data_IF_612532273252
#
_entry.id   IF_612532273252
#
_cell.length_a   1.000
_cell.length_b   1.000
_cell.length_c   1.000
_cell.angle_alpha   90.00
_cell.angle_beta   90.00
_cell.angle_gamma   90.00
#
_symmetry.space_group_name_H-M   'P 1'
#
loop_
_entity.id
_entity.type
_entity.pdbx_description
1 polymer ?
#
# COMPACT_ATOMS: atom_id res chain seq x y z
N UNK A 1 -17.86 -21.49 -7.57
CA UNK A 1 -18.11 -19.83 -7.73
C UNK A 1 -18.78 -19.85 -6.66
N UNK A 2 -17.55 -18.82 -5.55
CA UNK A 2 -18.13 -18.82 -4.43
C UNK A 2 -18.67 -17.34 -4.54
N UNK A 3 -19.20 -16.73 -3.32
CA UNK A 3 -19.42 -15.40 -3.25
C UNK A 3 -19.48 -14.78 -1.83
N UNK A 4 -18.55 -13.85 -1.20
CA UNK A 4 -18.39 -13.71 0.00
C UNK A 4 -18.55 -11.78 -0.17
N UNK A 5 -19.50 -11.79 0.87
CA UNK A 5 -20.15 -10.07 0.78
C UNK A 5 -19.33 -9.56 1.70
N UNK A 6 -19.28 -8.30 2.40
CA UNK A 6 -18.04 -8.01 3.55
C UNK A 6 -18.36 -6.65 3.52
N UNK A 7 -18.57 -5.78 4.89
CA UNK A 7 -18.28 -4.28 5.07
C UNK A 7 -17.37 -3.77 5.49
N UNK A 8 -16.90 -2.60 4.76
CA UNK A 8 -16.00 -2.00 5.28
C UNK A 8 -15.94 -0.67 5.62
N UNK A 9 -15.18 -0.25 6.34
CA UNK A 9 -14.99 1.28 6.93
C UNK A 9 -13.42 1.29 7.27
N UNK A 10 -12.29 2.40 6.74
CA UNK A 10 -11.80 3.59 7.24
C UNK A 10 -11.88 4.84 6.85
N UNK A 11 -10.65 5.13 7.56
CA UNK A 11 -10.16 6.79 7.31
C UNK A 11 -10.30 7.12 5.92
N UNK A 12 -9.87 6.64 5.06
CA UNK A 12 -9.46 6.74 3.60
C UNK A 12 -10.36 6.71 3.08
N UNK A 13 -11.04 5.19 2.64
CA UNK A 13 -12.33 5.19 1.53
C UNK A 13 -13.79 5.39 2.31
N UNK A 14 -13.98 5.66 3.83
CA UNK A 14 -14.93 5.51 4.50
C UNK A 14 -15.63 4.30 4.73
N UNK A 15 -17.24 4.11 4.00
CA UNK A 15 -18.31 3.27 3.70
C UNK A 15 -18.09 2.76 3.23
N UNK A 16 -18.03 1.16 2.77
CA UNK A 16 -18.26 0.73 1.52
C UNK A 16 -18.97 -1.06 1.90
N UNK A 17 -19.45 -1.39 1.28
CA UNK A 17 -19.57 -3.01 0.79
C UNK A 17 -18.42 -3.63 -0.33
N UNK A 18 -18.05 -4.79 0.08
CA UNK A 18 -17.12 -5.66 -0.57
C UNK A 18 -17.89 -7.03 -1.26
N UNK A 19 -17.90 -6.61 -2.56
CA UNK A 19 -18.70 -8.10 -3.17
C UNK A 19 -17.46 -9.29 -3.61
N UNK A 20 -17.26 -9.99 -3.30
CA UNK A 20 -15.66 -10.67 -3.71
C UNK A 20 -16.16 -12.25 -4.59
N UNK A 21 -15.92 -12.07 -5.66
CA UNK A 21 -16.34 -13.59 -6.93
C UNK A 21 -15.03 -14.09 -7.03
N UNK A 22 -15.07 -15.59 -6.35
CA UNK A 22 -14.16 -16.10 -6.93
C UNK A 22 -14.56 -17.55 -7.99
N UNK A 23 -14.42 -17.29 -8.99
CA UNK A 23 -14.19 -18.64 -9.69
C UNK A 23 -13.06 -19.64 -10.26
N UNK A 24 -13.45 -20.78 -10.20
CA UNK A 24 -12.46 -21.92 -10.27
C UNK A 24 -13.44 -22.55 -12.06
N UNK A 25 -11.97 -22.82 -12.78
CA UNK A 25 -12.30 -23.49 -13.87
C UNK A 25 -12.80 -22.89 -14.46
N UNK A 26 -13.03 -21.61 -15.03
CA UNK A 26 -13.45 -20.33 -16.28
C UNK A 26 -13.52 -20.96 -17.70
N UNK A 27 -12.28 -20.93 -18.06
CA UNK A 27 -11.90 -21.42 -19.41
C UNK A 27 -11.14 -22.44 -19.38
N UNK A 28 -10.22 -22.78 -18.67
CA UNK A 28 -9.40 -23.87 -18.73
C UNK A 28 -9.36 -24.60 -16.65
N UNK A 29 -8.85 -25.64 -17.08
CA UNK A 29 -9.14 -26.77 -15.60
C UNK A 29 -8.26 -26.28 -14.47
N UNK A 30 -7.19 -25.52 -14.73
CA UNK A 30 -6.15 -24.70 -13.64
C UNK A 30 -6.27 -23.13 -14.05
N UNK A 31 -7.49 -22.79 -14.25
CA UNK A 31 -7.50 -21.43 -13.99
C UNK A 31 -8.28 -20.28 -12.73
N UNK A 32 -7.54 -19.65 -12.19
CA UNK A 32 -8.99 -19.09 -11.18
C UNK A 32 -8.56 -17.68 -11.69
N UNK A 33 -10.45 -17.26 -11.31
CA UNK A 33 -10.43 -15.88 -11.51
C UNK A 33 -10.88 -15.13 -9.97
N UNK A 34 -10.64 -13.94 -9.52
CA UNK A 34 -10.96 -13.29 -8.68
C UNK A 34 -11.62 -12.27 -9.02
N UNK A 35 -12.74 -11.68 -7.86
CA UNK A 35 -13.26 -9.88 -9.08
C UNK A 35 -13.50 -9.58 -6.99
N UNK A 36 -12.85 -8.42 -6.89
CA UNK A 36 -13.59 -7.82 -5.84
C UNK A 36 -13.93 -6.64 -6.03
N UNK A 37 -14.85 -5.59 -5.70
CA UNK A 37 -15.88 -4.93 -6.17
C UNK A 37 -16.11 -4.16 -4.62
N UNK A 38 -15.73 -2.76 -4.41
CA UNK A 38 -16.29 -2.33 -3.08
C UNK A 38 -17.14 -1.03 -3.95
N UNK A 39 -17.56 -1.04 -3.46
CA UNK A 39 -18.84 -0.08 -3.50
C UNK A 39 -19.45 1.07 -1.92
N UNK A 40 -18.95 2.22 -2.16
CA UNK A 40 -19.15 3.44 -1.17
C UNK A 40 -18.96 4.46 -1.34
N UNK A 41 -18.36 5.17 -0.71
CA UNK A 41 -18.34 6.63 -1.41
C UNK A 41 -17.02 6.55 -2.22
N UNK A 42 -16.12 5.49 -1.78
CA UNK A 42 -15.09 5.42 -2.90
C UNK A 42 -14.97 4.07 -3.45
N UNK A 43 -15.01 3.90 -5.04
CA UNK A 43 -15.35 2.98 -5.79
C UNK A 43 -14.20 2.25 -6.19
N UNK A 44 -13.64 0.97 -5.58
CA UNK A 44 -12.63 0.25 -5.89
C UNK A 44 -13.02 -0.52 -6.99
N UNK A 45 -12.52 -1.30 -7.61
CA UNK A 45 -12.61 -2.87 -8.00
C UNK A 45 -10.76 -3.29 -7.91
N UNK A 46 -10.87 -4.68 -8.02
CA UNK A 46 -9.65 -5.46 -8.12
C UNK A 46 -10.41 -6.76 -8.68
N UNK A 47 -9.71 -7.39 -10.10
CA UNK A 47 -9.77 -8.17 -10.74
C UNK A 47 -8.23 -8.88 -10.80
N UNK A 48 -8.37 -10.18 -10.90
CA UNK A 48 -7.05 -11.22 -11.38
C UNK A 48 -8.13 -12.59 -12.01
N UNK A 49 -6.90 -12.50 -13.14
CA UNK A 49 -7.44 -13.60 -13.73
C UNK A 49 -5.66 -14.78 -13.58
N UNK A 50 -5.90 -15.89 -13.45
CA UNK A 50 -4.65 -16.74 -13.47
C UNK A 50 -4.83 -18.09 -13.88
N UNK A 51 -3.73 -18.40 -14.63
CA UNK A 51 -3.98 -20.05 -15.12
C UNK A 51 -2.46 -20.25 -13.99
N UNK A 52 -3.17 -21.42 -13.49
CA UNK A 52 -2.13 -22.09 -12.07
C UNK A 52 -1.40 -23.32 -13.18
N UNK A 53 -0.36 -23.55 -13.17
CA UNK A 53 1.06 -24.33 -13.89
C UNK A 53 2.34 -24.78 -12.95
N UNK A 54 1.24 -24.35 -11.58
CA UNK A 54 2.75 -25.22 -10.36
C UNK A 54 3.56 -24.44 -10.27
N UNK A 55 4.78 -25.68 -10.79
CA UNK A 55 6.34 -25.43 -10.75
C UNK A 55 6.40 -24.77 -12.36
N UNK A 56 5.52 -24.91 -12.72
CA UNK A 56 5.60 -24.31 -14.14
C UNK A 56 5.45 -22.84 -14.25
N UNK A 57 5.77 -22.56 -15.59
CA UNK A 57 5.52 -20.80 -15.56
C UNK A 57 3.80 -20.66 -15.95
N UNK A 58 3.26 -20.31 -14.94
CA UNK A 58 1.97 -19.42 -14.86
C UNK A 58 1.91 -18.06 -15.60
N UNK A 59 0.78 -17.79 -15.94
CA UNK A 59 0.23 -16.53 -16.34
C UNK A 59 -0.66 -15.73 -15.43
N UNK A 60 -1.22 -14.58 -15.38
CA UNK A 60 -1.92 -13.48 -14.62
C UNK A 60 -2.18 -12.48 -15.41
N UNK A 61 -2.99 -12.21 -15.72
CA UNK A 61 -3.64 -10.74 -15.86
C UNK A 61 -4.15 -10.31 -14.26
N UNK A 62 -3.68 -8.75 -13.80
CA UNK A 62 -4.44 -7.92 -12.95
C UNK A 62 -4.75 -6.60 -13.23
N UNK A 63 -6.06 -6.13 -13.08
CA UNK A 63 -6.42 -5.10 -13.10
C UNK A 63 -6.98 -4.54 -12.06
N UNK A 64 -6.67 -2.94 -11.59
CA UNK A 64 -7.51 -2.37 -10.57
C UNK A 64 -7.61 -1.22 -10.38
N UNK A 65 -8.30 -1.04 -9.71
CA UNK A 65 -9.03 0.83 -9.95
C UNK A 65 -8.77 0.86 -8.20
N UNK A 66 -8.27 2.34 -7.55
CA UNK A 66 -8.60 2.61 -6.75
C UNK A 66 -8.90 4.47 -6.71
N UNK A 67 -9.35 5.03 -6.12
CA UNK A 67 -10.19 6.17 -5.77
C UNK A 67 -9.99 6.17 -4.67
N UNK A 68 -10.03 7.40 -4.16
CA UNK A 68 -10.43 8.42 -2.95
C UNK A 68 -10.23 9.91 -2.87
N UNK A 69 -10.87 11.01 -2.07
CA UNK A 69 -11.14 11.86 -1.93
C UNK A 69 -10.93 12.58 -0.81
N UNK A 70 -9.68 13.22 0.24
CA UNK A 70 -9.09 13.54 1.48
C UNK A 70 -8.37 14.37 1.50
N UNK A 71 -8.92 15.47 2.33
CA UNK A 71 -7.52 16.26 2.79
C UNK A 71 -6.40 15.59 3.36
N UNK A 72 -4.86 15.93 2.78
CA UNK A 72 -3.58 15.22 3.28
C UNK A 72 -2.97 16.11 3.59
N UNK A 73 -2.03 15.77 4.07
CA UNK A 73 -0.84 17.03 5.06
C UNK A 73 0.34 16.68 4.59
N UNK A 74 0.72 15.77 2.75
CA UNK A 74 1.34 15.41 1.79
C UNK A 74 1.42 16.80 0.70
N UNK A 75 2.27 16.93 0.57
CA UNK A 75 2.59 17.89 -0.65
C UNK A 75 3.00 17.18 -1.94
N UNK A 76 2.12 17.28 -2.78
CA UNK A 76 1.94 16.61 -4.19
C UNK A 76 2.21 17.42 -5.38
N UNK A 77 2.87 19.07 -4.95
CA UNK A 77 3.24 20.05 -5.56
C UNK A 77 4.43 20.37 -5.53
N UNK A 78 5.40 20.30 -6.58
CA UNK A 78 6.52 21.18 -6.92
C UNK A 78 6.44 22.21 -7.04
N UNK A 79 7.77 22.88 -6.36
CA UNK A 79 7.81 23.72 -6.80
C UNK A 79 8.56 24.14 -7.80
N UNK A 80 8.36 24.39 -9.03
CA UNK A 80 9.08 24.59 -10.13
C UNK A 80 9.83 26.00 -10.40
N UNK A 81 11.22 26.19 -10.70
CA UNK A 81 11.75 27.17 -11.17
C UNK A 81 11.03 27.93 -11.86
N UNK A 82 10.88 29.38 -11.79
CA UNK A 82 10.36 31.09 -12.51
C UNK A 82 8.58 30.33 -11.82
N UNK A 83 8.18 29.90 -11.54
CA UNK A 83 6.76 29.57 -10.46
C UNK A 83 6.41 30.98 -9.67
N UNK A 84 5.39 31.25 -9.33
CA UNK A 84 4.88 32.63 -8.32
C UNK A 84 5.19 31.09 -7.21
N UNK A 85 5.50 31.56 -5.99
CA UNK A 85 5.32 30.70 -4.62
C UNK A 85 4.10 30.09 -3.85
N UNK A 86 3.78 28.94 -4.31
CA UNK A 86 2.65 28.12 -3.57
C UNK A 86 1.94 28.70 -2.35
N UNK A 87 1.04 29.51 -2.06
CA UNK A 87 0.15 29.22 -0.78
C UNK A 87 0.88 28.61 0.08
N UNK A 88 1.19 29.12 1.26
CA UNK A 88 1.47 28.16 2.73
C UNK A 88 0.47 27.00 2.66
N UNK A 89 -0.09 26.04 2.50
CA UNK A 89 -1.09 25.03 2.84
C UNK A 89 -0.90 24.15 4.12
N UNK A 90 -1.60 23.93 4.60
CA UNK A 90 -1.16 23.05 5.92
C UNK A 90 -1.55 21.72 5.43
N UNK A 91 -2.91 21.72 4.48
CA UNK A 91 -3.53 20.46 3.76
C UNK A 91 -3.72 20.53 2.43
N UNK A 92 -4.01 19.82 1.50
CA UNK A 92 -3.93 19.94 0.42
C UNK A 92 -5.66 18.46 0.06
N UNK A 93 -6.39 19.19 -0.29
CA UNK A 93 -7.59 18.37 -0.90
C UNK A 93 -7.14 17.44 -1.81
N UNK A 94 -7.58 16.22 -1.77
CA UNK A 94 -6.55 15.42 -2.81
C UNK A 94 -7.87 14.38 -3.64
N UNK A 95 -8.53 14.47 -4.29
CA UNK A 95 -9.08 13.79 -5.45
C UNK A 95 -7.75 12.58 -6.41
N UNK A 96 -7.61 11.40 -5.85
CA UNK A 96 -6.68 10.72 -6.63
C UNK A 96 -7.73 9.67 -7.12
N UNK A 97 -6.97 9.42 -8.79
CA UNK A 97 -7.72 7.61 -9.39
C UNK A 97 -6.80 7.11 -9.82
N UNK A 98 -6.50 5.55 -9.41
CA UNK A 98 -5.46 5.16 -10.17
C UNK A 98 -5.94 3.57 -10.41
N UNK A 99 -5.29 3.39 -11.61
CA UNK A 99 -6.32 2.52 -12.69
C UNK A 99 -4.49 1.66 -13.02
N UNK A 100 -4.35 0.41 -12.52
CA UNK A 100 -2.67 -0.18 -12.58
C UNK A 100 -3.61 -1.70 -13.68
N UNK A 101 -2.84 -2.06 -14.84
CA UNK A 101 -3.11 -3.40 -15.18
C UNK A 101 -1.98 -3.83 -15.29
N UNK A 102 -1.56 -5.16 -15.15
CA UNK A 102 -0.81 -5.95 -15.18
C UNK A 102 -1.04 -7.35 -16.29
N UNK A 103 0.08 -7.89 -16.82
CA UNK A 103 0.52 -9.01 -17.42
C UNK A 103 1.76 -9.63 -16.66
N UNK A 104 1.62 -10.69 -15.86
CA UNK A 104 2.51 -11.37 -15.92
C UNK A 104 2.80 -12.67 -15.98
N UNK A 105 4.08 -13.72 -15.80
CA UNK A 105 4.36 -14.93 -15.67
C UNK A 105 5.26 -15.00 -14.40
N UNK A 106 4.65 -16.03 -13.68
CA UNK A 106 5.57 -16.14 -12.32
C UNK A 106 5.76 -17.66 -12.62
N UNK A 107 6.56 -18.35 -11.53
CA UNK A 107 6.58 -19.63 -10.40
C UNK A 107 6.16 -19.63 -9.22
N UNK A 108 5.76 -21.02 -9.17
CA UNK A 108 5.22 -20.96 -7.80
C UNK A 108 6.11 -22.00 -6.96
N UNK A 109 7.40 -22.36 -6.28
CA UNK A 109 7.83 -22.79 -5.70
C UNK A 109 7.48 -23.76 -4.18
N UNK A 110 7.02 -24.80 -3.88
CA UNK A 110 6.53 -25.36 -2.56
C UNK A 110 5.03 -24.84 -2.00
N UNK A 111 4.32 -24.06 -2.74
CA UNK A 111 3.32 -23.21 -2.29
C UNK A 111 4.12 -21.82 -1.66
N UNK A 112 4.43 -21.75 -1.24
CA UNK A 112 5.46 -20.50 -0.50
C UNK A 112 6.29 -19.64 -0.84
N UNK A 113 6.90 -20.02 -1.98
CA UNK A 113 8.02 -19.10 -3.18
C UNK A 113 7.09 -18.78 -4.17
N UNK A 114 7.23 -17.96 -4.51
CA UNK A 114 7.05 -16.81 -5.84
C UNK A 114 7.61 -16.33 -6.54
N UNK A 115 8.16 -16.20 -7.85
CA UNK A 115 8.82 -14.82 -8.47
C UNK A 115 7.99 -15.06 -9.70
N UNK A 116 8.07 -13.85 -10.22
CA UNK A 116 7.44 -13.14 -11.32
C UNK A 116 8.38 -12.20 -11.77
N UNK A 117 7.58 -12.03 -13.16
CA UNK A 117 8.15 -10.44 -14.43
C UNK A 117 7.01 -10.01 -14.85
N UNK A 118 6.76 -9.29 -14.90
CA UNK A 118 5.55 -8.66 -15.56
C UNK A 118 5.55 -6.99 -16.50
N UNK A 119 4.49 -6.73 -17.25
CA UNK A 119 4.49 -5.58 -17.88
C UNK A 119 3.35 -5.08 -16.95
N UNK A 120 3.36 -3.87 -16.89
CA UNK A 120 2.50 -2.73 -16.16
C UNK A 120 1.83 -1.48 -16.86
N UNK A 121 0.82 -0.83 -16.85
CA UNK A 121 0.23 0.27 -17.36
C UNK A 121 -0.65 0.96 -16.09
N UNK A 122 0.09 1.91 -15.90
CA UNK A 122 -0.53 2.75 -14.83
C UNK A 122 -1.01 4.33 -15.43
N UNK A 123 -2.39 4.00 -14.98
CA UNK A 123 -2.97 5.54 -15.34
C UNK A 123 -3.05 6.18 -13.93
N UNK A 124 -2.84 7.63 -13.67
CA UNK A 124 -2.94 7.67 -12.26
C UNK A 124 -3.34 9.49 -12.40
N UNK A 125 -4.45 9.55 -12.17
CA UNK A 125 -4.98 11.12 -12.15
C UNK A 125 -4.87 11.89 -10.41
N UNK A 126 -4.67 12.90 -10.26
CA UNK A 126 -4.54 13.78 -9.01
C UNK A 126 -4.86 15.37 -9.61
N UNK A 127 -5.98 15.36 -8.67
CA UNK A 127 -6.37 17.18 -8.72
C UNK A 127 -6.47 17.41 -7.49
N UNK A 128 -6.76 18.96 -7.44
CA UNK A 128 -7.13 19.52 -5.73
C UNK A 128 -7.44 20.90 -6.23
N UNK A 129 -8.58 20.51 -5.42
CA UNK A 129 -9.41 21.65 -5.25
C UNK A 129 -9.25 23.33 -4.32
N UNK A 130 -8.21 23.19 -3.60
CA UNK A 130 -7.55 23.62 -2.30
C UNK A 130 -6.58 24.51 -3.51
N UNK A 131 -6.03 24.31 -4.42
CA UNK A 131 -5.47 25.44 -5.34
C UNK A 131 -5.91 25.46 -6.27
N UNK A 132 -6.91 26.67 -6.43
CA UNK A 132 -7.83 26.65 -7.80
C UNK A 132 -6.85 27.67 -8.78
N UNK A 133 -6.96 27.39 -9.77
CA UNK A 133 -6.43 28.15 -11.18
C UNK A 133 -7.22 29.77 -11.61
N UNK A 134 -7.18 30.65 -11.79
CA UNK A 134 -7.61 32.58 -12.18
C UNK A 134 -9.04 31.88 -12.57
N UNK A 135 -9.80 30.68 -13.54
CA UNK A 135 -11.07 30.48 -13.51
C UNK A 135 -12.08 29.66 -12.53
N UNK A 136 -11.00 29.08 -11.60
CA UNK A 136 -11.85 28.48 -10.32
C UNK A 136 -12.27 27.51 -10.46
N UNK A 137 -11.31 26.55 -11.59
CA UNK A 137 -11.56 25.10 -11.80
C UNK A 137 -10.16 24.60 -11.02
N UNK A 138 -10.24 23.32 -10.96
CA UNK A 138 -10.07 21.89 -9.89
C UNK A 138 -8.19 22.04 -10.21
N UNK A 139 -7.43 22.17 -10.46
CA UNK A 139 -6.05 21.98 -10.73
C UNK A 139 -5.57 20.86 -11.06
N UNK A 140 -5.50 20.27 -11.45
CA UNK A 140 -4.62 18.63 -12.19
C UNK A 140 -3.13 18.38 -12.14
N UNK A 141 -3.01 18.00 -10.85
CA UNK A 141 -1.51 17.58 -10.69
C UNK A 141 -0.92 16.81 -11.62
N UNK A 142 -1.56 15.98 -11.66
CA UNK A 142 -1.21 14.50 -11.98
C UNK A 142 -2.16 14.09 -12.93
N UNK A 143 -2.08 13.56 -14.60
CA UNK A 143 -2.76 13.49 -15.28
C UNK A 143 -2.09 12.04 -16.50
N UNK A 144 -1.68 11.18 -16.17
CA UNK A 144 -0.64 10.76 -16.91
C UNK A 144 -0.45 9.04 -17.15
N UNK A 145 -0.33 8.35 -18.26
CA UNK A 145 -0.16 6.96 -18.51
C UNK A 145 1.07 6.57 -18.33
N UNK A 146 1.71 5.78 -17.81
CA UNK A 146 2.82 5.16 -17.25
C UNK A 146 3.28 3.53 -17.70
N UNK A 147 4.15 3.03 -18.40
CA UNK A 147 4.66 1.89 -18.68
C UNK A 147 6.01 1.38 -18.37
N UNK A 148 5.52 0.59 -17.20
CA UNK A 148 6.94 0.28 -16.85
C UNK A 148 7.15 -1.78 -16.96
N UNK A 149 8.03 -1.91 -17.02
CA UNK A 149 8.33 -3.44 -16.49
C UNK A 149 8.39 -3.61 -15.31
N UNK A 150 7.55 -4.69 -14.41
CA UNK A 150 8.19 -5.51 -13.13
C UNK A 150 8.96 -6.36 -12.83
N UNK A 151 9.11 -6.82 -11.65
CA UNK A 151 9.37 -8.06 -11.71
C UNK A 151 8.84 -8.28 -9.87
N UNK A 152 8.70 -9.11 -9.20
CA UNK A 152 8.41 -9.46 -8.32
C UNK A 152 8.76 -10.77 -7.18
N UNK A 153 8.71 -10.96 -5.70
CA UNK A 153 9.66 -12.13 -5.15
C UNK A 153 8.74 -12.05 -3.92
N UNK A 154 8.33 -13.14 -3.45
CA UNK A 154 7.00 -13.31 -2.82
C UNK A 154 7.06 -14.70 -1.79
N UNK A 155 7.71 -14.42 -0.58
CA UNK A 155 7.52 -15.91 0.36
C UNK A 155 6.60 -15.61 1.45
N UNK A 156 5.34 -16.45 1.91
CA UNK A 156 5.04 -16.17 2.48
C UNK A 156 4.89 -17.85 3.57
N UNK A 157 5.22 -18.40 4.60
CA UNK A 157 4.99 -19.21 5.78
C UNK A 157 4.28 -18.71 6.94
N UNK A 158 3.76 -17.92 7.05
CA UNK A 158 2.99 -16.96 8.17
C UNK A 158 1.93 -17.98 8.58
N UNK A 159 1.68 -18.81 9.20
CA UNK A 159 0.34 -19.57 10.04
C UNK A 159 -0.94 -18.80 9.51
N UNK A 160 -0.97 -17.65 10.03
CA UNK A 160 -1.75 -16.53 9.79
C UNK A 160 -1.62 -15.38 9.18
N UNK A 161 -2.80 -15.11 8.41
CA UNK A 161 -2.61 -13.53 8.36
C UNK A 161 -2.42 -12.16 8.91
N UNK A 162 -3.74 -12.77 9.55
CA UNK A 162 -4.22 -11.63 10.53
C UNK A 162 -3.70 -11.06 12.26
N UNK A 163 -2.89 -12.53 12.31
CA UNK A 163 -2.52 -12.66 13.70
C UNK A 163 -1.02 -13.78 13.77
N UNK A 164 -0.36 -13.43 13.15
CA UNK A 164 0.78 -14.39 12.88
C UNK A 164 1.08 -14.89 14.06
N UNK A 165 1.35 -16.19 14.70
CA UNK A 165 2.01 -16.87 15.63
C UNK A 165 3.40 -17.04 14.92
N UNK A 166 3.86 -17.69 13.91
CA UNK A 166 4.74 -18.53 13.44
C UNK A 166 5.33 -18.28 11.95
N UNK A 167 6.28 -18.07 11.59
CA UNK A 167 6.99 -18.24 9.89
C UNK A 167 7.19 -16.67 9.66
N UNK A 168 7.78 -16.56 8.21
CA UNK A 168 8.50 -16.15 7.77
C UNK A 168 8.02 -15.25 6.74
N UNK A 169 8.44 -14.02 6.01
CA UNK A 169 7.12 -13.18 5.21
C UNK A 169 8.39 -12.78 4.42
N UNK A 170 8.59 -12.40 3.18
CA UNK A 170 8.72 -11.59 2.54
C UNK A 170 8.38 -11.27 1.12
N UNK A 171 7.91 -9.63 0.69
CA UNK A 171 7.24 -8.96 -0.53
C UNK A 171 8.19 -8.43 -1.14
N UNK A 172 8.77 -8.46 -2.24
CA UNK A 172 9.39 -7.04 -2.61
C UNK A 172 8.81 -7.05 -4.27
N UNK A 173 8.96 -5.94 -4.73
CA UNK A 173 9.21 -6.03 -6.20
C UNK A 173 9.72 -4.57 -6.63
N UNK A 174 9.98 -4.86 -7.96
CA UNK A 174 10.78 -3.73 -8.47
C UNK A 174 10.60 -3.24 -10.08
N UNK A 175 9.90 -1.88 -10.20
CA UNK A 175 9.20 -1.36 -10.98
C UNK A 175 10.22 -0.46 -12.03
N UNK A 176 10.10 -0.66 -13.25
CA UNK A 176 10.87 0.04 -14.03
C UNK A 176 10.32 1.05 -14.97
N UNK A 177 10.05 2.10 -14.54
CA UNK A 177 8.89 2.99 -16.00
C UNK A 177 9.94 3.76 -16.85
N UNK A 178 9.43 3.02 -18.09
CA UNK A 178 10.54 2.95 -19.11
C UNK A 178 9.56 4.30 -20.02
N UNK A 179 8.12 4.45 -20.23
CA UNK A 179 7.64 5.47 -20.71
C UNK A 179 6.41 6.31 -20.27
N UNK A 180 6.11 7.63 -20.57
CA UNK A 180 5.00 7.97 -20.43
C UNK A 180 3.96 9.04 -21.44
N UNK A 181 2.86 8.90 -21.75
CA UNK A 181 2.15 9.41 -22.90
C UNK A 181 1.76 10.91 -22.70
N UNK A 182 2.09 11.37 -22.20
CA UNK A 182 1.08 12.73 -21.74
C UNK A 182 2.13 14.27 -21.37
N UNK A 183 3.29 13.60 -21.17
CA UNK A 183 4.38 14.37 -20.42
C UNK A 183 5.05 15.09 -21.37
N UNK A 184 4.92 16.55 -21.58
CA UNK A 184 5.44 17.03 -22.54
C UNK A 184 7.34 16.99 -22.56
N UNK A 185 7.90 16.00 -23.13
CA UNK A 185 9.43 16.04 -23.57
C UNK A 185 9.80 15.91 -22.65
N UNK A 186 9.67 15.73 -21.30
CA UNK A 186 10.50 15.80 -20.12
C UNK A 186 10.55 14.93 -18.80
N UNK A 187 9.68 13.42 -19.64
CA UNK A 187 10.10 12.64 -19.36
C UNK A 187 11.59 11.63 -19.29
N UNK A 188 12.01 11.35 -18.02
CA UNK A 188 12.73 10.89 -17.85
C UNK A 188 12.70 9.21 -16.88
N UNK A 189 13.44 8.28 -17.60
CA UNK A 189 12.92 6.79 -16.62
C UNK A 189 13.35 6.78 -15.52
N UNK A 190 12.64 6.04 -14.92
CA UNK A 190 12.92 6.10 -13.08
C UNK A 190 12.67 4.32 -12.58
N UNK A 191 12.87 4.50 -11.61
CA UNK A 191 12.77 2.75 -10.79
C UNK A 191 11.97 3.40 -9.68
N UNK A 192 11.02 2.24 -9.37
CA UNK A 192 10.56 2.29 -7.89
C UNK A 192 10.94 0.58 -7.30
N UNK A 193 11.04 0.57 -6.20
CA UNK A 193 11.94 -0.89 -5.13
C UNK A 193 10.90 -0.66 -4.44
N UNK A 194 9.73 -1.70 -3.91
CA UNK A 194 9.57 -1.59 -2.19
C UNK A 194 9.94 -2.95 -1.96
N UNK A 195 10.01 -3.39 -1.06
CA UNK A 195 10.26 -4.58 0.02
C UNK A 195 10.02 -4.80 1.24
N UNK A 196 8.97 -5.75 1.90
CA UNK A 196 8.60 -6.05 2.78
C UNK A 196 9.07 -7.31 3.66
N UNK A 197 9.70 -7.24 4.69
CA UNK A 197 9.97 -8.59 5.11
C UNK A 197 10.00 -8.86 6.70
N UNK A 198 9.61 -9.76 7.30
CA UNK A 198 9.62 -10.19 8.57
C UNK A 198 9.47 -12.02 9.18
N UNK A 199 8.87 -11.69 10.22
CA UNK A 199 8.86 -12.91 11.12
C UNK A 199 7.92 -13.03 12.40
N UNK A 200 7.17 -14.20 12.45
CA UNK A 200 6.71 -14.44 13.70
C UNK A 200 7.11 -15.36 14.68
N UNK A 201 6.96 -15.05 16.16
CA UNK A 201 7.49 -16.33 16.60
C UNK A 201 7.17 -16.41 18.11
N UNK A 202 6.33 -17.46 18.60
CA UNK A 202 5.39 -17.89 19.65
C UNK A 202 6.56 -17.30 21.01
N UNK A 203 6.09 -16.38 22.04
CA UNK A 203 7.08 -16.62 23.28
C UNK A 203 6.74 -17.36 24.36
N UNK A 204 5.18 -17.36 24.30
CA UNK A 204 5.02 -18.36 25.23
C UNK A 204 3.39 -18.98 24.81
N UNK A 205 2.63 -19.81 25.26
CA UNK A 205 1.66 -20.73 24.22
C UNK A 205 0.83 -19.61 23.56
N UNK A 206 0.16 -18.38 23.97
CA UNK A 206 -0.90 -17.56 23.85
C UNK A 206 -0.21 -16.05 23.34
N UNK A 207 0.99 -16.19 23.25
CA UNK A 207 1.85 -14.83 23.42
C UNK A 207 2.90 -15.23 22.23
N UNK A 208 2.90 -14.15 21.54
CA UNK A 208 3.85 -14.44 19.91
C UNK A 208 3.94 -12.90 20.28
N UNK A 209 5.13 -12.48 19.34
CA UNK A 209 6.03 -11.28 19.08
C UNK A 209 5.97 -11.85 17.38
N UNK A 210 5.98 -10.57 16.34
CA UNK A 210 5.97 -10.26 15.06
C UNK A 210 6.99 -9.05 14.98
N UNK A 211 7.93 -9.28 13.62
CA UNK A 211 8.84 -7.98 13.48
C UNK A 211 8.26 -7.81 11.80
N UNK A 212 8.52 -6.99 11.07
CA UNK A 212 8.19 -6.69 9.96
C UNK A 212 9.23 -5.30 9.72
N UNK A 213 10.19 -5.98 8.89
CA UNK A 213 11.04 -4.66 8.33
C UNK A 213 10.47 -4.54 6.87
N UNK A 214 10.16 -2.54 6.44
CA UNK A 214 9.28 -2.35 5.18
C UNK A 214 10.35 -1.50 4.55
N UNK A 215 10.52 -1.03 3.44
CA UNK A 215 11.74 0.37 2.58
C UNK A 215 10.99 -0.12 1.52
N UNK A 216 11.35 1.28 0.49
CA UNK A 216 10.74 2.03 -0.57
C UNK A 216 11.75 3.15 -1.06
N UNK A 217 12.20 3.11 -2.14
CA UNK A 217 13.22 3.72 -2.90
C UNK A 217 12.83 4.01 -4.36
N UNK A 218 12.50 5.07 -4.50
CA UNK A 218 12.23 6.00 -6.19
C UNK A 218 13.85 5.91 -6.31
N UNK A 219 14.36 5.41 -7.24
CA UNK A 219 15.54 5.90 -8.15
C UNK A 219 15.66 6.40 -9.26
N UNK A 220 16.52 7.18 -9.62
CA UNK A 220 16.32 8.43 -11.22
C UNK A 220 16.28 10.01 -10.79
N UNK A 221 16.24 10.36 -11.60
CA UNK A 221 16.23 11.55 -11.60
C UNK A 221 14.88 12.25 -12.45
N UNK A 222 14.09 12.19 -11.59
CA UNK A 222 12.20 12.48 -12.08
C UNK A 222 12.25 12.94 -11.08
N UNK A 223 11.21 13.95 -11.23
CA UNK A 223 10.45 15.49 -10.97
C UNK A 223 9.16 15.05 -10.85
N UNK A 224 8.66 13.42 -10.72
CA UNK A 224 7.49 12.78 -10.59
C UNK A 224 7.18 12.27 -9.22
N UNK A 225 6.77 13.73 -8.50
CA UNK A 225 6.32 12.94 -6.83
C UNK A 225 5.17 12.35 -6.98
N UNK A 226 4.30 12.31 -7.82
CA UNK A 226 3.11 11.13 -7.17
C UNK A 226 3.74 9.71 -7.27
N UNK A 227 4.51 9.35 -7.69
CA UNK A 227 5.40 8.21 -6.98
C UNK A 227 6.27 8.47 -5.85
N UNK A 228 6.45 8.95 -5.00
CA UNK A 228 6.92 8.89 -3.59
C UNK A 228 5.88 8.36 -2.90
N UNK A 229 7.01 7.83 -1.88
CA UNK A 229 6.11 7.30 -0.63
C UNK A 229 5.56 7.75 0.04
N UNK A 230 3.64 7.18 0.48
CA UNK A 230 3.38 8.30 1.43
C UNK A 230 3.05 7.18 2.69
N UNK A 231 3.03 7.55 4.15
CA UNK A 231 3.05 6.91 4.92
C UNK A 231 2.14 7.42 5.77
N UNK A 232 1.19 6.49 6.60
CA UNK A 232 -0.08 6.66 7.77
C UNK A 232 -1.35 6.08 7.86
N UNK A 233 -1.95 6.17 8.38
CA UNK A 233 -2.83 5.63 8.78
C UNK A 233 -2.82 3.63 8.97
N UNK A 234 -3.82 3.12 8.72
CA UNK A 234 -4.24 1.51 8.99
C UNK A 234 -4.63 0.99 7.79
N UNK A 235 -4.37 -0.61 7.83
CA UNK A 235 -4.89 -0.97 6.90
C UNK A 235 -4.97 -0.97 5.39
N UNK A 236 -4.28 -0.29 4.50
CA UNK A 236 -4.38 0.32 3.24
C UNK A 236 -3.08 0.27 2.50
N UNK A 237 -3.16 -1.26 1.59
CA UNK A 237 -1.95 -1.64 1.38
C UNK A 237 -1.95 -1.64 -0.27
N UNK A 238 -3.35 -0.99 -1.10
CA UNK A 238 -4.06 -1.40 -1.91
C UNK A 238 -3.38 -0.56 -2.80
N UNK A 239 -2.12 0.44 -2.97
CA UNK A 239 -1.59 1.49 -3.53
C UNK A 239 -0.40 1.15 -3.59
N UNK A 240 0.56 0.89 -4.63
CA UNK A 240 1.94 0.19 -3.92
C UNK A 240 2.57 1.78 -3.31
N UNK A 241 3.01 2.46 -3.82
CA UNK A 241 3.50 3.73 -2.74
C UNK A 241 2.77 4.15 -1.63
N UNK A 242 1.71 3.58 -1.51
CA UNK A 242 1.35 3.97 -0.03
C UNK A 242 1.22 3.22 1.21
N UNK A 243 1.79 3.57 2.46
CA UNK A 243 2.08 2.52 3.37
C UNK A 243 1.72 2.84 4.72
N UNK A 244 0.55 1.87 5.83
CA UNK A 244 0.56 2.09 6.70
C UNK A 244 1.32 2.27 7.73
N UNK A 245 0.59 3.41 8.86
CA UNK A 245 1.85 3.94 9.70
C UNK A 245 0.79 4.78 11.02
N UNK A 246 0.95 3.56 11.80
CA UNK A 246 0.15 3.77 13.00
C UNK A 246 0.83 5.06 13.59
N UNK A 247 -0.57 5.71 14.30
CA UNK A 247 -0.31 6.92 15.07
C UNK A 247 -0.44 8.36 14.25
N UNK A 248 -0.61 8.56 13.26
CA UNK A 248 -0.51 9.58 11.93
C UNK A 248 -1.86 9.30 11.06
N UNK A 249 -2.35 10.03 10.79
CA UNK A 249 -3.54 10.12 9.93
C UNK A 249 -2.84 9.66 8.65
N UNK A 250 -4.25 9.26 7.57
CA UNK A 250 -3.69 8.53 6.25
C UNK A 250 -3.25 9.95 5.29
N UNK A 251 -1.78 9.07 4.62
CA UNK A 251 -1.13 10.02 3.77
C UNK A 251 -0.58 11.88 4.07
N UNK A 252 0.53 11.06 5.77
CA UNK A 252 0.58 12.34 6.11
C UNK A 252 1.89 12.25 6.38
N UNK A 253 2.71 11.79 5.93
CA UNK A 253 4.29 12.41 5.59
C UNK A 253 4.60 11.03 4.62
N UNK A 254 5.62 11.39 4.16
CA UNK A 254 6.24 10.73 3.14
C UNK A 254 7.75 11.15 2.38
N UNK A 255 8.53 11.02 1.18
CA UNK A 255 9.70 11.53 0.41
C UNK A 255 9.77 10.32 -1.10
N UNK A 256 10.50 10.42 -1.31
CA UNK A 256 11.41 9.35 -2.48
C UNK A 256 11.60 8.00 -1.97
N UNK A 257 12.10 8.19 -0.51
CA UNK A 257 12.32 6.94 -0.24
C UNK A 257 11.79 7.08 1.74
N UNK A 258 11.99 5.63 1.83
CA UNK A 258 11.14 5.20 3.50
C UNK A 258 11.81 4.09 3.82
N UNK A 259 11.88 3.60 5.02
CA UNK A 259 12.38 2.81 5.53
C UNK A 259 11.45 2.42 7.62
N UNK A 260 11.07 1.75 7.25
CA UNK A 260 10.33 1.03 8.65
C UNK A 260 10.45 -0.01 8.94
N UNK A 261 10.40 0.11 10.70
CA UNK A 261 10.25 -1.23 11.55
C UNK A 261 8.74 -1.16 12.04
N UNK A 262 8.42 -2.36 11.93
CA UNK A 262 7.03 -2.63 12.78
C UNK A 262 6.92 -3.71 13.90
N UNK A 263 6.69 -3.54 14.97
CA UNK A 263 7.13 -4.67 16.25
C UNK A 263 5.74 -4.63 16.96
N UNK A 264 5.08 -6.06 16.88
CA UNK A 264 3.83 -6.42 17.68
C UNK A 264 3.89 -7.62 18.75
N UNK A 265 2.87 -7.39 19.65
CA UNK A 265 3.04 -8.70 20.72
C UNK A 265 1.68 -8.41 20.65
N UNK A 266 1.11 -10.01 20.59
CA UNK A 266 0.02 -10.27 20.52
C UNK A 266 -0.35 -11.18 21.03
N UNK A 267 -1.68 -11.39 22.14
CA UNK A 267 -2.18 -12.25 22.82
C UNK A 267 -3.00 -12.35 22.94
N UNK A 268 -3.39 -14.22 22.34
CA UNK A 268 -4.66 -15.07 22.48
C UNK A 268 -5.07 -14.81 24.35
N UNK A 269 -5.85 -14.22 24.81
CA UNK A 269 -6.34 -13.96 25.80
C UNK A 269 -7.36 -15.42 26.34
N UNK A 270 -8.07 -15.19 25.07
CA UNK A 270 -9.22 -16.24 24.98
C UNK A 270 -9.47 -16.88 23.73
N UNK A 271 -10.02 -17.96 23.46
CA UNK A 271 -9.77 -18.33 21.96
C UNK A 271 -10.27 -17.64 20.95
N UNK A 272 -9.72 -17.25 19.78
CA UNK A 272 -9.88 -16.10 18.98
C UNK A 272 -10.03 -14.59 19.09
N UNK A 273 -10.14 -14.59 20.47
CA UNK A 273 -10.21 -13.32 21.17
C UNK A 273 -8.66 -12.79 21.50
N UNK A 274 -7.96 -11.50 20.40
CA UNK A 274 -6.70 -10.76 20.60
C UNK A 274 -6.60 -9.70 20.99
N UNK A 275 -5.30 -9.17 22.01
CA UNK A 275 -4.72 -8.34 22.38
C UNK A 275 -3.90 -8.02 21.73
N UNK A 276 -3.60 -6.78 21.12
CA UNK A 276 -2.22 -6.48 20.60
C UNK A 276 -1.81 -5.01 21.06
N UNK A 277 -0.62 -4.94 21.17
CA UNK A 277 0.42 -4.28 21.18
C UNK A 277 1.35 -4.15 19.95
N UNK A 278 1.17 -2.29 19.04
CA UNK A 278 2.18 -2.50 18.07
C UNK A 278 3.04 -1.20 18.78
N UNK A 279 4.04 -1.54 18.02
CA UNK A 279 5.30 -0.07 17.41
C UNK A 279 5.45 -0.29 16.45
N UNK A 280 5.62 1.33 15.75
CA UNK A 280 5.89 1.50 14.60
C UNK A 280 6.98 2.45 14.71
N UNK A 281 8.04 2.52 13.90
CA UNK A 281 9.35 3.32 13.77
C UNK A 281 9.44 3.97 12.13
N UNK A 282 10.01 4.68 12.04
CA UNK A 282 10.26 5.18 10.31
C UNK A 282 11.47 6.12 10.38
N UNK A 283 11.80 6.66 9.35
CA UNK A 283 12.65 7.37 8.66
C UNK A 283 12.03 7.17 7.16
N UNK A 284 11.56 8.46 6.72
CA UNK A 284 11.05 8.77 5.34
C UNK A 284 11.52 10.54 5.19
N UNK A 285 11.59 10.47 3.55
CA UNK A 285 11.88 11.98 3.07
C UNK A 285 12.69 11.65 1.64
N UNK A 286 13.16 12.60 1.28
CA UNK A 286 13.89 12.61 0.27
C UNK A 286 15.75 12.43 0.03
N UNK A 287 16.08 11.31 -0.67
CA UNK A 287 17.27 11.09 -0.70
C UNK A 287 17.96 10.54 0.72
N UNK A 288 17.04 10.10 1.78
CA UNK A 288 17.54 9.87 3.11
C UNK A 288 19.03 8.89 3.03
N UNK A 289 18.75 7.79 1.76
CA UNK A 289 20.21 6.78 1.80
C UNK A 289 21.43 7.79 1.44
N UNK A 290 21.08 8.78 0.31
CA UNK A 290 22.60 9.49 -0.03
C UNK A 290 22.75 10.50 1.42
N UNK A 291 22.01 11.24 2.37
CA UNK A 291 22.00 11.60 3.42
C UNK A 291 22.75 10.24 4.89
N UNK A 292 22.52 9.39 4.30
CA UNK A 292 22.62 8.37 5.70
C UNK A 292 22.05 8.38 6.39
N UNK A 293 20.88 9.42 6.25
CA UNK A 293 19.93 9.52 7.41
C UNK A 293 18.67 7.83 7.56
N UNK A 294 18.58 7.07 7.19
CA UNK A 294 18.01 5.77 6.95
C UNK A 294 18.29 4.87 8.12
N UNK A 295 19.51 4.96 8.60
CA UNK A 295 20.32 4.37 9.73
C UNK A 295 20.27 4.99 11.02
N UNK A 296 19.92 6.16 11.25
CA UNK A 296 19.62 7.25 12.25
C UNK A 296 18.52 7.06 13.38
N UNK A 297 18.35 7.87 14.71
CA UNK A 297 17.86 7.46 15.19
C UNK A 297 15.79 7.83 14.64
N UNK A 298 14.78 7.16 14.85
CA UNK A 298 13.72 7.45 13.85
C UNK A 298 13.33 8.82 13.93
N UNK A 299 12.54 9.45 12.98
CA UNK A 299 12.42 10.61 13.17
C UNK A 299 10.62 10.33 13.51
N UNK A 300 9.70 9.67 12.91
CA UNK A 300 8.53 8.74 13.38
C UNK A 300 8.24 7.66 14.15
N UNK A 301 7.57 8.17 15.08
CA UNK A 301 6.74 7.05 15.76
C UNK A 301 5.78 6.69 16.17
N UNK A 302 5.11 5.52 16.38
CA UNK A 302 3.58 5.42 16.49
C UNK A 302 3.61 4.33 17.29
N UNK A 303 2.46 4.45 17.59
CA UNK A 303 2.03 3.29 18.78
C UNK A 303 0.57 2.55 18.76
N UNK A 304 0.33 1.77 19.21
CA UNK A 304 -0.74 1.74 19.52
C UNK A 304 -1.54 -0.17 20.20
N UNK A 305 -2.79 0.15 20.54
CA UNK A 305 -3.24 -1.05 21.54
C UNK A 305 -4.44 -1.65 20.73
N UNK A 306 -4.45 -2.58 20.79
CA UNK A 306 -6.17 -3.35 19.68
C UNK A 306 -6.20 -4.64 20.28
N UNK A 307 -7.69 -4.13 20.11
CA UNK A 307 -8.75 -6.10 20.11
C UNK A 307 -8.90 -6.29 18.81
N UNK A 308 -8.53 -7.48 18.95
CA UNK A 308 -8.93 -8.81 17.75
C UNK A 308 -10.08 -9.80 17.98
N UNK A 309 -10.66 -10.38 17.22
CA UNK A 309 -11.79 -11.27 17.14
C UNK A 309 -11.62 -12.28 16.04
N UNK A 310 -11.28 -13.33 15.92
CA UNK A 310 -11.40 -14.29 14.62
C UNK A 310 -12.67 -14.73 14.59
N UNK A 311 -13.65 -13.83 13.94
CA UNK A 311 -15.21 -14.15 13.66
C UNK A 311 -15.33 -15.33 12.59
N UNK A 312 -16.28 -15.97 11.94
CA UNK A 312 -16.65 -16.67 10.75
C UNK A 312 -16.93 -15.89 9.73
N UNK A 313 -17.06 -14.43 9.74
CA UNK A 313 -17.08 -13.67 8.59
C UNK A 313 -15.58 -13.35 8.15
N UNK A 314 -14.59 -13.19 9.31
CA UNK A 314 -13.21 -12.93 9.07
C UNK A 314 -12.78 -12.13 10.09
N UNK A 315 -11.44 -11.93 10.70
CA UNK A 315 -11.14 -11.04 11.72
C UNK A 315 -11.98 -9.50 11.58
N UNK A 316 -12.38 -9.14 12.99
CA UNK A 316 -12.44 -7.65 13.49
C UNK A 316 -11.47 -7.42 14.39
N UNK A 317 -11.34 -5.99 14.25
CA UNK A 317 -10.26 -5.36 14.73
C UNK A 317 -10.12 -4.05 15.58
N UNK A 318 -10.04 -3.88 16.48
CA UNK A 318 -9.84 -2.14 16.35
C UNK A 318 -9.56 -1.87 17.49
N UNK A 319 -8.62 -0.99 16.95
CA UNK A 319 -6.97 0.07 17.35
C UNK A 319 -7.10 1.46 18.25
N UNK A 320 -6.49 1.35 18.97
CA UNK A 320 -6.45 2.91 19.36
C UNK A 320 -4.85 3.40 19.00
N UNK A 321 -4.55 4.37 18.25
CA UNK A 321 -3.32 4.96 17.93
C UNK A 321 -2.83 5.96 18.23
N UNK A 322 -1.65 6.45 18.59
CA UNK A 322 -1.12 7.17 18.91
C UNK A 322 0.37 7.76 18.52
N UNK A 323 0.57 8.95 18.25
CA UNK A 323 2.15 9.28 18.39
C UNK A 323 2.76 10.46 19.30
N UNK A 324 4.09 10.40 19.70
CA UNK A 324 4.35 11.77 20.66
C UNK A 324 4.80 12.67 19.63
N UNK A 325 4.58 12.42 18.49
CA UNK A 325 5.47 13.45 17.69
C UNK A 325 4.13 14.55 17.25
N UNK A 326 2.77 13.49 17.16
CA UNK A 326 1.57 14.59 17.00
C UNK A 326 0.17 14.63 18.54
N UNK A 327 -0.34 15.81 18.33
CA UNK A 327 -1.49 15.72 19.29
C UNK A 327 -2.69 14.66 19.56
N UNK A 328 -2.80 14.30 18.30
CA UNK A 328 -3.72 13.53 17.88
C UNK A 328 -3.75 12.47 18.34
N UNK A 329 -5.23 11.64 18.93
CA UNK A 329 -5.29 9.99 19.30
C UNK A 329 -6.64 9.86 17.83
N UNK A 330 -5.65 8.60 17.57
CA UNK A 330 -6.71 8.02 16.22
C UNK A 330 -7.40 6.56 16.30
N UNK A 331 -8.51 6.32 15.89
CA UNK A 331 -8.91 5.62 16.05
C UNK A 331 -9.63 4.33 14.86
N UNK A 332 -9.40 3.19 14.71
CA UNK A 332 -9.34 2.54 13.76
C UNK A 332 -9.76 1.19 13.90
#
# INVERSE_FOLDING_TARGET
MFLKLGVHYDGLYKTAALLNITKKHLFFDDDNMYVDFIVGDNIRYNLEYYVDKGFYWSFGLKSCYNSFDRNVSFDFVEEKAGDPPLPEVNKLDVKLSDITNQVYMQTVWKEEFTFGVGLEHKFLKIETETIADDEGDEIVLENDNYFSTYGFLKFDSLDNKYFPSKGFYFDGDFHLYLLSTNISNDFSEFSVAKAKMGFATPIYKNLSFDFFAEGGFKFGDTEVNSFDFILGGWGNDFINNITPFLGYDYLSFGGDSFVKATFNVDWEFVKQNHLNFTANVANAGDNIFERGEWFTLPTYTGYSVGYGYESFIGPLQAKVNWSPETDDTLFT
#
